data_IF_085430128791
#
_entry.id   IF_085430128791
#
_cell.length_a   1.000
_cell.length_b   1.000
_cell.length_c   1.000
_cell.angle_alpha   90.00
_cell.angle_beta   90.00
_cell.angle_gamma   90.00
#
_symmetry.space_group_name_H-M   'P 1'
#
loop_
_entity.id
_entity.type
_entity.pdbx_description
1 polymer ?
#
# COMPACT_ATOMS: atom_id res chain seq x y z
N UNK A 1 -4.63 24.11 17.95
CA UNK A 1 -5.77 23.85 16.59
C UNK A 1 -4.71 22.89 16.22
N UNK A 2 -5.04 21.42 16.37
CA UNK A 2 -3.94 20.52 16.20
C UNK A 2 -4.69 19.68 15.33
N UNK A 3 -4.06 19.76 14.05
CA UNK A 3 -4.57 19.43 12.63
C UNK A 3 -4.64 18.10 12.24
N UNK A 4 -5.71 17.12 13.33
CA UNK A 4 -5.59 15.53 12.94
C UNK A 4 -5.84 15.19 11.06
N UNK A 5 -6.26 16.17 10.61
CA UNK A 5 -6.21 15.83 9.10
C UNK A 5 -5.05 15.95 8.28
N UNK A 6 -4.19 16.19 8.74
CA UNK A 6 -2.95 16.74 8.26
C UNK A 6 -2.06 15.09 8.64
N UNK A 7 -2.38 14.92 9.92
CA UNK A 7 -1.23 13.90 10.44
C UNK A 7 -2.15 12.31 9.50
N UNK A 8 -3.18 12.14 9.56
CA UNK A 8 -4.04 11.39 8.69
C UNK A 8 -3.11 11.34 7.15
N UNK A 9 -3.54 12.46 6.71
CA UNK A 9 -2.74 12.49 5.22
C UNK A 9 -0.92 11.87 5.52
N UNK A 10 -0.44 12.75 6.60
CA UNK A 10 1.32 12.04 6.67
C UNK A 10 1.10 10.81 7.04
N UNK A 11 0.04 9.83 7.28
CA UNK A 11 0.50 8.19 7.40
C UNK A 11 0.08 7.98 6.07
N UNK A 12 -1.12 8.50 5.22
CA UNK A 12 -1.21 7.70 4.17
C UNK A 12 -0.43 8.30 2.82
N UNK A 13 0.35 9.43 2.82
CA UNK A 13 0.80 9.67 2.11
C UNK A 13 2.50 10.99 2.35
N UNK A 14 3.03 9.78 3.15
CA UNK A 14 3.90 10.41 3.93
C UNK A 14 5.50 11.26 3.09
N UNK A 15 5.20 10.90 1.24
CA UNK A 15 6.43 11.32 0.67
C UNK A 15 6.09 12.88 0.16
N UNK A 16 4.70 12.91 -0.15
CA UNK A 16 4.31 14.58 -0.54
C UNK A 16 4.53 14.93 0.20
N UNK A 17 4.31 15.05 2.10
CA UNK A 17 4.72 16.10 3.51
C UNK A 17 5.88 16.24 3.11
N UNK A 18 7.15 15.76 2.53
CA UNK A 18 8.48 16.04 3.03
C UNK A 18 8.87 16.51 1.54
N UNK A 19 8.40 16.57 0.48
CA UNK A 19 8.57 17.37 -0.89
C UNK A 19 9.50 18.73 -0.97
N UNK A 20 9.19 19.52 0.27
CA UNK A 20 9.89 20.82 0.86
C UNK A 20 11.06 20.63 1.81
N UNK A 21 11.20 19.55 1.90
CA UNK A 21 11.94 19.08 3.12
C UNK A 21 13.69 18.24 2.31
N UNK A 22 14.68 17.96 3.02
CA UNK A 22 15.32 17.29 2.79
C UNK A 22 15.64 16.34 1.67
N UNK A 23 16.18 16.15 0.38
CA UNK A 23 16.23 15.31 -0.59
C UNK A 23 16.36 13.68 -0.30
N UNK A 24 17.18 13.64 0.74
CA UNK A 24 17.78 12.16 1.74
C UNK A 24 16.26 12.00 2.59
N UNK A 25 15.38 12.58 3.03
CA UNK A 25 14.37 12.33 3.94
C UNK A 25 13.18 11.45 2.93
N UNK A 26 12.88 12.29 2.17
CA UNK A 26 12.21 12.02 0.67
C UNK A 26 12.66 10.45 0.53
N UNK A 27 13.58 10.21 0.01
CA UNK A 27 14.49 8.86 -0.39
C UNK A 27 14.54 7.90 0.60
N UNK A 28 14.20 8.03 1.63
CA UNK A 28 13.88 7.09 2.72
C UNK A 28 12.82 6.75 3.34
N UNK A 29 11.59 7.85 2.82
CA UNK A 29 10.15 7.59 3.13
C UNK A 29 9.95 6.57 2.24
N UNK A 30 10.05 7.47 0.69
CA UNK A 30 9.88 6.84 -0.27
C UNK A 30 9.90 5.30 -0.69
N UNK A 31 11.55 4.88 -0.13
CA UNK A 31 11.83 3.29 0.40
C UNK A 31 10.89 2.64 0.95
N UNK A 32 11.04 3.20 2.26
CA UNK A 32 10.03 2.46 3.41
C UNK A 32 8.85 2.27 2.49
N UNK A 33 7.75 3.00 1.69
CA UNK A 33 6.60 2.98 1.26
C UNK A 33 6.76 2.28 1.04
N UNK A 34 7.64 2.15 -0.44
CA UNK A 34 7.62 1.02 -1.16
C UNK A 34 7.85 -0.12 -0.82
N UNK A 35 8.47 -0.22 0.42
CA UNK A 35 8.87 -1.92 1.15
C UNK A 35 8.14 -2.41 2.29
N UNK A 36 7.32 -1.33 2.61
CA UNK A 36 5.90 -2.05 3.07
C UNK A 36 4.70 -2.21 1.95
N UNK A 37 4.62 -1.43 0.99
CA UNK A 37 3.10 -1.15 -0.06
C UNK A 37 3.73 -2.29 -0.75
N UNK A 38 4.73 -2.87 -1.50
CA UNK A 38 5.12 -4.40 -2.11
C UNK A 38 4.82 -5.55 -1.49
N UNK A 39 5.12 -5.97 -0.32
CA UNK A 39 4.30 -7.05 0.17
C UNK A 39 3.02 -6.80 0.50
N UNK A 40 2.56 -5.74 0.53
CA UNK A 40 0.62 -5.65 0.91
C UNK A 40 0.00 -6.23 -0.81
N UNK A 41 0.93 -5.29 -1.49
CA UNK A 41 0.30 -5.78 -3.40
C UNK A 41 0.49 -7.08 -3.24
N UNK A 42 1.32 -7.65 -3.20
CA UNK A 42 1.60 -9.88 -3.70
C UNK A 42 0.68 -10.47 -2.54
N UNK A 43 0.63 -10.09 -1.33
CA UNK A 43 -0.93 -10.49 -0.17
C UNK A 43 -1.81 -10.18 -1.06
N UNK A 44 -2.17 -9.08 -1.52
CA UNK A 44 -3.82 -8.90 -1.86
C UNK A 44 -4.02 -9.77 -3.39
N UNK A 45 -2.48 -9.77 -4.56
CA UNK A 45 -2.58 -10.36 -5.78
C UNK A 45 -2.62 -12.06 -5.31
N UNK A 46 -1.79 -12.74 -4.39
CA UNK A 46 -2.20 -14.19 -3.78
C UNK A 46 -3.54 -14.09 -3.68
N UNK A 47 -3.82 -13.28 -2.48
CA UNK A 47 -5.74 -13.82 -2.28
C UNK A 47 -6.60 -13.83 -3.18
N UNK A 48 -6.68 -13.03 -4.09
CA UNK A 48 -7.32 -13.09 -5.29
C UNK A 48 -7.23 -14.26 -6.25
N UNK A 49 -6.08 -14.61 -6.42
CA UNK A 49 -5.83 -15.30 -7.13
C UNK A 49 -6.36 -16.53 -6.80
N UNK A 50 -6.18 -17.10 -5.87
CA UNK A 50 -6.98 -18.39 -4.46
C UNK A 50 -8.05 -18.13 -4.51
N UNK A 51 -8.65 -17.31 -4.24
CA UNK A 51 -10.18 -17.26 -4.56
C UNK A 51 -11.00 -17.66 -6.02
N UNK A 52 -10.19 -17.03 -7.06
CA UNK A 52 -11.01 -17.41 -8.43
C UNK A 52 -9.99 -19.16 -8.51
N UNK A 53 -9.20 -19.29 -8.15
CA UNK A 53 -9.01 -20.80 -8.04
C UNK A 53 -9.95 -21.75 -7.68
N UNK A 54 -10.88 -21.27 -6.21
CA UNK A 54 -11.87 -21.77 -5.91
C UNK A 54 -13.05 -21.67 -6.48
N UNK A 55 -13.44 -20.47 -7.25
CA UNK A 55 -14.60 -20.91 -7.49
C UNK A 55 -14.46 -21.14 -9.06
N UNK A 56 -13.49 -21.47 -9.52
CA UNK A 56 -13.28 -22.26 -10.41
C UNK A 56 -13.27 -23.68 -10.71
N UNK A 57 -13.33 -24.07 -8.89
CA UNK A 57 -13.37 -25.63 -8.16
C UNK A 57 -14.62 -26.05 -7.72
N UNK A 58 -15.37 -24.54 -7.52
CA UNK A 58 -16.67 -24.80 -7.27
C UNK A 58 -18.03 -25.00 -8.24
N UNK A 59 -17.25 -24.52 -9.65
CA UNK A 59 -18.23 -24.62 -11.31
C UNK A 59 -18.10 -26.06 -11.13
N UNK A 60 -18.88 -27.14 -10.69
CA UNK A 60 -19.12 -28.13 -11.43
C UNK A 60 -19.63 -27.75 -12.77
N UNK A 61 -19.10 -28.66 -13.46
CA UNK A 61 -19.86 -28.58 -14.92
C UNK A 61 -20.94 -29.20 -14.95
N UNK A 62 -21.94 -28.66 -15.60
CA UNK A 62 -23.16 -29.01 -15.40
C UNK A 62 -23.73 -29.45 -17.14
#
# INVERSE_FOLDING_TARGET
>A
MIDLRKWLFAIICPPAAVLNKEVGTIMLVGLLTAMFWVPGVVAALFFLIRDQLQMSRQQPQV
#
